data_IF_011403001229
#
_entry.id   IF_011403001229
#
_cell.length_a   1.000
_cell.length_b   1.000
_cell.length_c   1.000
_cell.angle_alpha   90.00
_cell.angle_beta   90.00
_cell.angle_gamma   90.00
#
_symmetry.space_group_name_H-M   'P 1'
#
loop_
_entity.id
_entity.type
_entity.pdbx_description
1 polymer ?
#
# COMPACT_ATOMS: atom_id res chain seq x y z
N UNK A 1 -24.70 -13.92 -19.75
CA UNK A 1 -24.96 -13.71 -18.90
C UNK A 1 -24.21 -14.16 -17.15
N UNK A 2 -24.67 -15.42 -16.73
CA UNK A 2 -24.39 -16.06 -15.89
C UNK A 2 -22.69 -16.44 -16.04
N UNK A 3 -22.40 -16.82 -16.96
CA UNK A 3 -21.26 -17.87 -17.61
C UNK A 3 -19.94 -16.29 -17.52
N UNK A 4 -20.56 -14.97 -17.96
CA UNK A 4 -19.72 -13.88 -18.04
C UNK A 4 -19.27 -13.04 -16.76
N UNK A 5 -20.13 -13.54 -16.00
CA UNK A 5 -20.29 -13.15 -14.08
C UNK A 5 -19.07 -14.18 -13.42
N UNK A 6 -19.41 -15.41 -13.55
CA UNK A 6 -18.42 -16.51 -13.44
C UNK A 6 -16.68 -16.12 -13.84
N UNK A 7 -16.61 -16.03 -14.82
CA UNK A 7 -15.29 -15.85 -15.41
C UNK A 7 -14.94 -14.60 -14.85
N UNK A 8 -15.87 -13.61 -15.16
CA UNK A 8 -15.07 -12.15 -14.35
C UNK A 8 -14.99 -11.97 -12.53
N UNK A 9 -15.73 -12.89 -12.02
CA UNK A 9 -15.25 -13.27 -10.43
C UNK A 9 -14.19 -14.57 -10.57
N UNK A 10 -14.01 -15.40 -11.56
CA UNK A 10 -13.07 -15.89 -11.26
C UNK A 10 -11.44 -15.36 -11.79
N UNK A 11 -11.61 -14.32 -12.94
CA UNK A 11 -10.47 -13.67 -13.43
C UNK A 11 -10.06 -12.52 -12.21
N UNK A 12 -10.95 -12.26 -11.32
CA UNK A 12 -10.99 -11.55 -10.17
C UNK A 12 -10.14 -11.65 -9.18
N UNK A 13 -10.56 -13.18 -8.92
CA UNK A 13 -10.00 -14.38 -8.10
C UNK A 13 -8.21 -14.72 -8.37
N UNK A 14 -8.02 -14.96 -9.79
CA UNK A 14 -6.84 -15.03 -9.66
C UNK A 14 -5.84 -13.48 -10.00
N UNK A 15 -6.12 -12.68 -10.57
CA UNK A 15 -5.49 -11.61 -11.04
C UNK A 15 -5.09 -10.66 -9.42
N UNK A 16 -5.26 -11.27 -8.44
CA UNK A 16 -4.90 -10.39 -7.18
C UNK A 16 -3.79 -11.42 -6.40
N UNK A 17 -3.73 -12.20 -7.01
CA UNK A 17 -3.31 -13.35 -5.51
C UNK A 17 -2.11 -14.20 -5.96
N UNK A 18 -1.44 -14.31 -7.59
CA UNK A 18 -0.87 -15.23 -8.34
C UNK A 18 1.14 -14.92 -7.67
N UNK A 19 1.03 -14.03 -7.06
CA UNK A 19 2.29 -14.12 -6.38
C UNK A 19 2.77 -14.51 -5.04
N UNK A 20 1.27 -14.95 -4.24
CA UNK A 20 2.11 -15.77 -3.53
C UNK A 20 1.54 -16.95 -2.77
N UNK A 21 1.38 -17.79 -3.56
CA UNK A 21 1.05 -19.04 -3.96
C UNK A 21 2.30 -20.11 -3.82
N UNK A 22 3.60 -19.64 -3.94
CA UNK A 22 4.97 -20.19 -4.20
C UNK A 22 5.98 -19.80 -2.89
N UNK A 23 6.07 -20.51 -2.00
CA UNK A 23 7.21 -20.36 -1.12
C UNK A 23 7.06 -21.96 -0.61
N UNK A 24 8.42 -22.47 -0.92
CA UNK A 24 9.43 -22.56 -0.54
C UNK A 24 10.36 -23.95 -1.35
N UNK A 25 11.73 -24.08 -1.16
CA UNK A 25 12.76 -23.41 0.27
C UNK A 25 13.85 -23.06 -0.52
N UNK A 26 14.90 -22.72 0.21
CA UNK A 26 16.48 -22.35 0.09
C UNK A 26 17.09 -22.48 -1.21
N UNK A 27 18.13 -21.86 -1.81
CA UNK A 27 18.98 -21.96 -2.78
C UNK A 27 20.09 -21.19 -2.18
N UNK A 28 21.39 -21.45 -1.92
CA UNK A 28 22.53 -20.81 -1.85
C UNK A 28 23.16 -19.06 -2.52
N UNK A 29 24.12 -18.63 -1.86
CA UNK A 29 25.09 -17.73 -2.50
C UNK A 29 25.53 -18.36 -3.57
N UNK A 30 25.65 -17.91 -4.80
CA UNK A 30 27.37 -17.21 -5.00
C UNK A 30 27.31 -16.73 -6.43
N UNK A 31 27.87 -15.94 -6.69
CA UNK A 31 28.59 -14.69 -7.74
C UNK A 31 28.38 -13.07 -8.15
N UNK A 32 28.77 -12.45 -7.99
CA UNK A 32 28.97 -11.01 -8.64
C UNK A 32 28.93 -11.43 -9.72
N UNK A 33 27.99 -11.38 -10.64
CA UNK A 33 28.15 -11.36 -12.07
C UNK A 33 28.21 -9.37 -12.66
N UNK A 34 29.07 -9.00 -12.60
CA UNK A 34 28.54 -7.87 -13.70
C UNK A 34 27.16 -7.60 -14.82
N UNK A 35 26.29 -7.55 -14.27
CA UNK A 35 25.30 -7.16 -14.55
C UNK A 35 25.26 -5.91 -15.92
N UNK A 36 25.30 -6.11 -17.06
CA UNK A 36 25.22 -5.20 -18.02
C UNK A 36 23.70 -4.68 -17.54
N UNK A 37 23.60 -3.02 -17.59
CA UNK A 37 22.85 -2.14 -17.58
C UNK A 37 21.30 -2.78 -18.53
N UNK A 38 20.05 -3.00 -18.01
CA UNK A 38 19.72 -3.23 -18.88
C UNK A 38 19.54 -2.20 -19.85
N UNK A 39 18.92 -2.08 -21.06
CA UNK A 39 18.65 -1.16 -21.93
C UNK A 39 17.30 -0.25 -21.58
N UNK A 40 17.26 1.68 -21.76
CA UNK A 40 16.39 2.04 -21.09
C UNK A 40 15.13 1.77 -21.73
N UNK A 41 14.08 0.65 -20.61
CA UNK A 41 12.81 0.63 -21.69
C UNK A 41 11.88 1.89 -21.58
N UNK A 42 11.54 1.79 -22.80
CA UNK A 42 10.78 2.95 -23.05
C UNK A 42 9.53 3.06 -22.01
N UNK A 43 9.39 4.59 -21.90
CA UNK A 43 8.45 4.82 -20.67
C UNK A 43 7.14 4.74 -21.63
N UNK A 44 6.20 3.59 -20.23
CA UNK A 44 5.03 3.25 -20.76
C UNK A 44 4.45 4.38 -20.98
N UNK A 45 2.62 4.13 -21.96
CA UNK A 45 1.90 4.93 -22.07
C UNK A 45 1.04 5.79 -20.68
N UNK A 46 1.35 7.10 -20.78
CA UNK A 46 1.15 7.61 -19.89
C UNK A 46 -0.28 8.07 -19.17
N UNK A 47 0.10 7.61 -17.56
CA UNK A 47 -1.24 7.44 -17.06
C UNK A 47 -2.42 8.32 -16.57
N UNK A 48 -3.15 8.52 -17.15
CA UNK A 48 -4.09 9.90 -16.46
C UNK A 48 -4.72 9.40 -15.33
N UNK A 49 -4.16 10.06 -14.07
CA UNK A 49 -4.84 9.77 -13.05
C UNK A 49 -6.62 10.28 -13.05
N UNK A 50 -7.07 9.07 -12.45
CA UNK A 50 -8.39 9.02 -12.13
C UNK A 50 -8.87 8.99 -10.98
N UNK A 51 -10.13 9.81 -10.49
CA UNK A 51 -10.25 9.66 -8.92
C UNK A 51 -11.86 10.11 -9.05
N UNK A 52 -12.83 9.01 -8.24
CA UNK A 52 -13.93 9.14 -7.84
C UNK A 52 -14.12 10.56 -7.26
N UNK A 53 -15.50 11.03 -7.19
CA UNK A 53 -15.83 12.18 -6.89
C UNK A 53 -15.82 12.00 -5.32
N UNK A 54 -16.44 10.99 -5.21
CA UNK A 54 -16.71 10.11 -3.56
C UNK A 54 -15.49 9.76 -3.19
N UNK A 55 -14.70 9.40 -3.27
CA UNK A 55 -13.26 8.88 -3.07
C UNK A 55 -12.45 10.60 -2.81
N UNK A 56 -12.62 11.38 -4.01
CA UNK A 56 -11.88 12.76 -3.51
C UNK A 56 -12.46 13.55 -2.30
N UNK A 57 -13.66 13.14 -2.19
CA UNK A 57 -14.94 13.87 -0.73
C UNK A 57 -13.92 13.24 0.43
N UNK A 58 -13.82 11.78 0.32
CA UNK A 58 -13.33 11.40 1.49
C UNK A 58 -12.01 11.17 1.83
N UNK A 59 -11.52 11.66 0.89
CA UNK A 59 -9.50 12.07 1.00
C UNK A 59 -9.65 13.31 1.45
N UNK A 60 -10.14 13.85 1.15
CA UNK A 60 -10.66 15.60 1.66
C UNK A 60 -10.91 15.55 3.30
N UNK A 61 -11.98 14.14 3.84
CA UNK A 61 -12.67 14.40 4.93
C UNK A 61 -11.47 13.99 5.94
N UNK A 62 -10.25 13.06 5.41
CA UNK A 62 -9.40 12.04 5.64
C UNK A 62 -7.78 13.25 5.91
N UNK A 63 -7.76 14.38 5.52
CA UNK A 63 -7.16 15.34 5.60
C UNK A 63 -6.25 15.53 6.92
N UNK A 64 -6.95 15.32 8.03
CA UNK A 64 -6.30 16.16 8.95
C UNK A 64 -5.61 14.58 9.33
N UNK A 65 -6.54 13.60 9.29
CA UNK A 65 -6.51 12.25 9.79
C UNK A 65 -4.92 11.72 9.35
N UNK A 66 -4.69 11.70 7.73
CA UNK A 66 -3.33 11.74 7.43
C UNK A 66 -2.30 12.29 7.94
N UNK A 67 -2.67 13.84 8.09
CA UNK A 67 -1.50 14.79 8.13
C UNK A 67 -0.92 14.26 10.19
N UNK A 68 -1.86 13.71 10.79
CA UNK A 68 -1.63 13.08 12.14
C UNK A 68 -1.11 11.50 11.90
N UNK A 69 -1.14 11.16 10.96
CA UNK A 69 -0.41 9.73 11.20
C UNK A 69 0.77 10.02 10.33
N UNK A 70 1.14 10.76 9.51
CA UNK A 70 2.37 10.76 9.17
C UNK A 70 2.88 11.76 10.48
N UNK A 71 2.79 12.82 11.12
CA UNK A 71 3.30 13.08 12.01
C UNK A 71 3.85 12.25 12.92
N UNK A 72 3.18 11.42 13.47
CA UNK A 72 3.30 9.97 14.48
C UNK A 72 4.37 9.10 13.96
N UNK A 73 4.02 8.54 12.83
CA UNK A 73 4.95 7.59 11.98
C UNK A 73 6.31 7.83 11.09
N UNK A 74 6.31 9.19 10.96
CA UNK A 74 7.13 9.83 10.10
C UNK A 74 8.36 9.94 11.11
N UNK A 75 9.65 9.85 10.71
CA UNK A 75 10.70 10.14 11.56
C UNK A 75 12.19 10.84 10.90
N UNK A 76 11.78 12.01 10.56
CA UNK A 76 12.65 13.18 9.65
C UNK A 76 14.46 12.87 9.55
N UNK A 77 14.58 12.44 10.63
CA UNK A 77 16.43 11.91 10.76
C UNK A 77 16.34 10.80 10.32
N UNK A 78 15.23 9.85 9.66
CA UNK A 78 15.58 8.41 9.04
C UNK A 78 15.15 8.69 7.66
N UNK A 79 14.33 9.24 7.11
CA UNK A 79 13.36 9.45 6.05
C UNK A 79 13.93 10.29 5.17
N UNK A 80 14.79 11.61 5.82
CA UNK A 80 14.99 12.94 4.78
C UNK A 80 13.47 13.60 4.49
N UNK A 81 12.24 13.30 4.75
CA UNK A 81 11.54 13.84 4.54
C UNK A 81 10.21 14.71 5.86
N UNK A 82 9.97 15.76 5.05
CA UNK A 82 9.15 16.51 6.35
C UNK A 82 7.70 15.42 6.87
N UNK A 83 6.70 15.82 7.51
CA UNK A 83 5.89 15.14 8.13
C UNK A 83 4.78 15.10 6.26
N UNK A 84 4.84 16.73 6.38
CA UNK A 84 3.74 16.63 4.71
C UNK A 84 4.40 15.82 3.97
N UNK A 85 5.93 15.79 3.86
CA UNK A 85 5.89 14.97 2.44
C UNK A 85 5.74 13.57 2.72
N UNK A 86 5.81 12.97 4.16
CA UNK A 86 5.26 11.75 4.19
C UNK A 86 4.01 11.68 4.31
N UNK A 87 3.35 12.47 4.52
CA UNK A 87 1.36 12.84 4.01
C UNK A 87 1.06 12.69 2.58
N UNK A 88 1.72 13.24 1.79
CA UNK A 88 2.21 12.99 0.70
C UNK A 88 2.22 11.67 -0.26
N UNK A 89 3.32 10.99 0.79
CA UNK A 89 3.79 9.46 0.08
C UNK A 89 2.25 9.20 0.60
N UNK A 90 1.29 8.99 2.11
CA UNK A 90 0.21 8.65 2.49
C UNK A 90 -1.32 8.62 1.71
N UNK A 91 -0.96 9.41 0.80
CA UNK A 91 -1.91 10.28 0.19
C UNK A 91 -2.02 9.60 -1.39
N UNK A 92 -0.75 9.69 -2.16
CA UNK A 92 -0.37 8.78 -3.31
C UNK A 92 -0.68 7.66 -3.07
N UNK A 93 0.03 6.52 -2.01
CA UNK A 93 -0.43 5.47 -1.77
C UNK A 93 -2.28 5.30 -1.79
N UNK A 94 -2.84 6.04 -1.43
CA UNK A 94 -4.40 5.87 -1.14
C UNK A 94 -5.00 6.05 -2.32
N UNK A 95 -4.87 7.18 -2.60
CA UNK A 95 -5.50 7.59 -4.39
C UNK A 95 -4.84 6.52 -5.64
N UNK A 96 -3.19 5.67 -5.67
CA UNK A 96 -3.05 4.80 -6.54
C UNK A 96 -3.88 3.38 -6.04
N UNK A 97 -4.40 2.98 -5.05
CA UNK A 97 -5.11 1.72 -4.37
C UNK A 97 -6.46 1.87 -4.58
N UNK A 98 -6.65 2.96 -4.67
CA UNK A 98 -8.65 3.51 -4.99
C UNK A 98 -8.84 3.18 -6.34
N UNK A 99 -7.69 2.29 -7.46
CA UNK A 99 -7.60 1.56 -8.59
C UNK A 99 -6.49 0.55 -9.04
N UNK A 100 -7.70 -0.71 -9.15
CA UNK A 100 -6.26 -1.72 -9.15
C UNK A 100 -6.03 -1.36 -10.84
N UNK A 101 -5.25 -2.24 -10.93
CA UNK A 101 -4.39 -2.31 -12.10
C UNK A 101 -5.38 -2.96 -13.29
N UNK A 102 -6.49 -3.64 -13.12
CA UNK A 102 -7.39 -4.05 -14.07
C UNK A 102 -8.29 -2.99 -14.62
N UNK A 103 -8.68 -2.15 -13.57
CA UNK A 103 -9.42 -0.85 -14.14
C UNK A 103 -9.09 0.21 -15.04
N UNK A 104 -7.65 0.00 -15.21
CA UNK A 104 -6.73 0.94 -16.30
C UNK A 104 -6.80 0.54 -17.52
N UNK A 105 -6.50 -1.14 -17.65
CA UNK A 105 -6.67 -2.18 -18.39
C UNK A 105 -7.98 -2.25 -19.15
N UNK A 106 -9.17 -2.23 -18.26
CA UNK A 106 -10.07 -2.37 -18.76
C UNK A 106 -11.25 -1.45 -18.11
N UNK A 107 -11.44 -0.14 -18.30
CA UNK A 107 -12.41 0.84 -18.15
C UNK A 107 -13.49 0.51 -17.48
N UNK A 108 -14.38 -0.75 -18.33
CA UNK A 108 -15.88 -0.83 -18.26
C UNK A 108 -15.44 -2.03 -16.63
N UNK A 109 -14.39 -2.61 -16.04
CA UNK A 109 -14.56 -3.21 -14.65
C UNK A 109 -14.55 -1.83 -13.52
N UNK A 110 -14.56 -0.66 -13.78
CA UNK A 110 -14.97 0.38 -12.73
C UNK A 110 -16.09 0.04 -11.59
N UNK A 111 -17.29 -0.43 -12.86
CA UNK A 111 -18.05 -0.33 -12.16
C UNK A 111 -18.52 -1.88 -11.41
N UNK A 112 -17.55 -2.82 -11.41
CA UNK A 112 -17.82 -3.95 -10.93
C UNK A 112 -16.66 -4.14 -9.36
N UNK A 113 -15.84 -3.05 -9.38
CA UNK A 113 -14.65 -3.02 -8.87
C UNK A 113 -15.14 -3.12 -7.24
N UNK A 114 -16.02 -2.53 -6.77
CA UNK A 114 -16.72 -2.13 -5.63
C UNK A 114 -17.30 -3.70 -5.13
N UNK A 115 -17.83 -4.48 -5.62
CA UNK A 115 -18.64 -5.56 -5.77
C UNK A 115 -17.67 -6.60 -5.45
N UNK A 116 -16.31 -6.91 -5.95
CA UNK A 116 -15.27 -7.96 -5.92
C UNK A 116 -14.69 -7.41 -4.41
N UNK A 117 -14.46 -6.15 -4.27
CA UNK A 117 -13.78 -5.30 -2.68
C UNK A 117 -14.26 -6.16 -1.54
N UNK A 118 -16.08 -5.92 -1.91
CA UNK A 118 -16.70 -6.40 -1.18
C UNK A 118 -16.73 -7.48 -0.69
N UNK A 119 -16.78 -8.40 -1.92
CA UNK A 119 -16.78 -9.95 -1.33
C UNK A 119 -15.39 -10.64 -0.92
N UNK A 120 -14.20 -10.00 -0.96
CA UNK A 120 -12.80 -10.25 -0.78
C UNK A 120 -13.05 -9.92 0.91
N UNK A 121 -13.55 -8.92 1.18
CA UNK A 121 -13.67 -8.33 2.80
C UNK A 121 -14.74 -9.50 3.31
N UNK A 122 -15.44 -9.91 2.95
CA UNK A 122 -16.51 -10.76 3.59
C UNK A 122 -15.66 -11.77 3.69
N UNK A 123 -14.88 -12.46 2.49
CA UNK A 123 -14.11 -14.10 2.65
C UNK A 123 -13.59 -13.69 4.06
N UNK A 124 -12.47 -12.61 4.14
CA UNK A 124 -11.87 -12.42 5.27
C UNK A 124 -12.84 -12.98 6.58
N UNK A 125 -13.71 -11.51 6.58
CA UNK A 125 -14.73 -11.58 7.84
C UNK A 125 -15.51 -13.58 8.26
N UNK A 126 -15.86 -13.96 7.19
CA UNK A 126 -16.18 -15.20 7.57
C UNK A 126 -15.14 -16.55 8.25
N UNK A 127 -14.18 -15.91 8.72
CA UNK A 127 -13.03 -16.80 9.57
C UNK A 127 -12.81 -18.03 9.16
N UNK A 128 -12.92 -17.88 7.94
CA UNK A 128 -12.54 -19.01 6.77
C UNK A 128 -10.58 -18.75 6.53
N UNK A 129 -10.39 -18.11 7.51
CA UNK A 129 -8.40 -17.67 6.91
C UNK A 129 -8.00 -16.66 6.43
N UNK A 130 -8.83 -16.43 5.35
CA UNK A 130 -8.34 -15.72 3.75
C UNK A 130 -7.79 -14.61 4.84
N UNK A 131 -7.19 -14.12 3.50
CA UNK A 131 -6.22 -13.26 3.40
C UNK A 131 -5.91 -11.74 2.26
N UNK A 132 -7.12 -11.21 1.87
CA UNK A 132 -7.06 -10.53 1.04
C UNK A 132 -7.01 -9.26 1.25
N UNK A 133 -6.16 -8.78 0.33
CA UNK A 133 -6.23 -7.18 0.47
C UNK A 133 -7.89 -6.26 1.04
N UNK A 134 -7.83 -5.80 1.60
CA UNK A 134 -8.61 -4.58 2.44
C UNK A 134 -8.35 -3.00 2.13
N UNK A 135 -9.13 -2.78 1.65
CA UNK A 135 -9.63 -1.37 1.06
C UNK A 135 -10.06 -0.68 2.56
N UNK A 136 -9.39 1.28 2.09
CA UNK A 136 -8.66 1.87 1.62
C UNK A 136 -7.33 1.45 1.52
N UNK A 137 -6.57 1.35 2.09
CA UNK A 137 -5.39 1.57 2.11
C UNK A 137 -4.87 -0.20 1.73
N UNK A 138 -5.47 -1.46 0.52
CA UNK A 138 -5.29 -2.23 0.19
C UNK A 138 -4.33 -3.26 1.06
N UNK A 139 -4.58 -2.79 2.63
CA UNK A 139 -3.61 -3.94 3.20
C UNK A 139 -4.36 -5.57 3.47
N UNK A 140 -3.67 -6.64 3.77
CA UNK A 140 -3.36 -7.66 3.80
C UNK A 140 -3.93 -7.84 5.40
N UNK A 141 -5.07 -8.34 6.23
CA UNK A 141 -5.08 -8.84 7.46
C UNK A 141 -3.17 -9.20 8.27
N UNK A 142 -3.21 -10.01 7.38
CA UNK A 142 -1.19 -10.76 7.88
C UNK A 142 -0.05 -9.92 8.01
N UNK A 143 -0.59 -8.68 6.93
CA UNK A 143 0.32 -7.42 7.07
C UNK A 143 0.08 -7.15 8.33
N UNK A 144 -1.30 -6.24 8.39
CA UNK A 144 -1.48 -5.72 9.76
C UNK A 144 -1.11 -6.50 11.25
N UNK A 145 -1.17 -7.74 11.15
CA UNK A 145 -0.90 -8.52 12.51
C UNK A 145 0.62 -8.43 12.29
N UNK A 146 1.79 -8.71 11.20
CA UNK A 146 2.43 -7.90 11.81
C UNK A 146 3.46 -6.84 12.21
N UNK A 147 2.17 -5.18 11.60
CA UNK A 147 2.89 -4.05 11.85
C UNK A 147 2.10 -3.95 13.33
N UNK A 148 0.76 -4.57 13.95
CA UNK A 148 0.68 -4.75 15.71
C UNK A 148 2.14 -5.32 16.09
N UNK A 149 2.73 -6.25 15.52
CA UNK A 149 3.92 -6.80 16.16
C UNK A 149 5.16 -6.21 16.29
N UNK A 150 4.83 -5.26 15.37
CA UNK A 150 6.29 -4.16 15.29
C UNK A 150 7.29 -5.08 14.65
N UNK A 151 6.73 -5.75 14.13
CA UNK A 151 7.94 -6.78 12.80
C UNK A 151 8.40 -6.24 11.65
N UNK A 152 9.23 -6.30 11.48
CA UNK A 152 9.93 -5.92 9.96
C UNK A 152 11.10 -6.99 9.26
N UNK A 153 9.92 -7.60 7.92
CA UNK A 153 10.73 -8.81 7.89
C UNK A 153 12.19 -7.84 6.83
N UNK A 154 13.45 -8.97 7.05
CA UNK A 154 14.64 -8.39 6.39
C UNK A 154 14.94 -9.19 5.01
N UNK A 155 15.93 -8.94 4.30
CA UNK A 155 15.89 -9.61 2.86
C UNK A 155 16.97 -10.89 2.95
N UNK A 156 17.28 -10.88 4.35
CA UNK A 156 18.73 -11.87 4.56
C UNK A 156 17.28 -12.39 5.28
N UNK A 157 16.11 -12.66 5.40
CA UNK A 157 15.18 -13.33 6.47
C UNK A 157 15.27 -13.34 8.20
N UNK A 158 15.84 -12.49 8.19
CA UNK A 158 16.10 -12.04 9.86
C UNK A 158 14.65 -10.42 9.88
N UNK A 159 14.14 -10.67 10.93
CA UNK A 159 12.88 -10.05 11.67
C UNK A 159 13.47 -8.90 12.76
N UNK A 160 13.64 -7.51 12.12
CA UNK A 160 13.74 -6.30 13.01
C UNK A 160 12.40 -6.07 13.57
N UNK A 161 12.59 -5.80 15.37
CA UNK A 161 11.60 -5.48 16.00
C UNK A 161 11.79 -4.29 16.13
N UNK A 162 10.62 -3.05 16.12
CA UNK A 162 10.50 -1.76 16.09
C UNK A 162 9.28 -1.75 17.06
N UNK A 163 9.32 -0.58 18.11
CA UNK A 163 8.50 0.18 18.84
C UNK A 163 7.07 0.66 18.26
N UNK A 164 6.39 0.03 17.51
CA UNK A 164 4.86 0.41 16.76
C UNK A 164 4.19 0.45 17.12
N UNK A 165 3.22 1.85 17.12
CA UNK A 165 1.73 1.94 17.91
C UNK A 165 1.24 2.70 16.62
N UNK A 166 -0.51 1.47 16.29
CA UNK A 166 -1.17 1.98 15.50
C UNK A 166 -2.28 2.60 16.45
N UNK A 167 -2.24 4.17 15.79
CA UNK A 167 -3.88 4.83 16.45
C UNK A 167 -4.66 4.71 16.68
N UNK A 168 -5.53 4.41 17.69
CA UNK A 168 -6.91 4.01 17.53
C UNK A 168 -7.03 2.05 17.27
N UNK A 169 -6.40 1.76 17.25
CA UNK A 169 -5.77 -0.04 16.89
C UNK A 169 -6.72 -0.31 18.60
N UNK A 170 -7.61 -1.50 18.49
CA UNK A 170 -8.09 -1.92 19.58
C UNK A 170 -7.46 -3.37 19.62
N UNK A 171 -7.06 -3.84 18.62
CA UNK A 171 -6.59 -5.13 18.38
C UNK A 171 -5.08 -5.42 19.29
N UNK A 172 -5.08 -6.51 20.37
CA UNK A 172 -3.73 -7.27 20.84
C UNK A 172 -3.37 -8.30 20.09
N UNK A 173 -2.63 -8.71 18.82
CA UNK A 173 -2.40 -10.17 18.41
C UNK A 173 -2.31 -11.45 19.25
N UNK A 174 -1.35 -10.75 20.24
CA UNK A 174 -1.17 -12.18 21.55
C UNK A 174 -2.88 -12.68 22.40
N UNK A 175 -3.88 -11.91 21.72
CA UNK A 175 -4.92 -12.14 22.79
C UNK A 175 -5.68 -13.39 21.87
N UNK A 176 -5.13 -13.30 20.54
CA UNK A 176 -6.26 -14.34 19.81
C UNK A 176 -5.25 -15.52 19.78
N UNK A 177 -5.84 -16.69 20.30
CA UNK A 177 -5.29 -17.80 19.63
C UNK A 177 -5.99 -18.69 18.49
N UNK A 178 -6.28 -17.99 17.22
CA UNK A 178 -6.54 -18.50 16.32
C UNK A 178 -6.48 -17.62 15.11
N UNK A 179 -5.51 -18.25 14.39
CA UNK A 179 -5.49 -16.85 13.16
C UNK A 179 -6.78 -16.35 13.03
N UNK A 180 -7.57 -17.27 12.58
CA UNK A 180 -8.67 -17.21 11.70
C UNK A 180 -9.51 -15.62 12.20
N UNK A 181 -10.20 -16.28 13.58
CA UNK A 181 -10.73 -15.23 14.28
C UNK A 181 -9.74 -13.59 14.63
N UNK A 182 -8.54 -13.80 14.40
CA UNK A 182 -7.17 -12.53 14.32
C UNK A 182 -7.45 -11.64 13.06
N UNK A 183 -7.44 -12.77 11.94
CA UNK A 183 -7.66 -12.05 10.86
C UNK A 183 -8.91 -11.27 10.45
N UNK A 184 -9.77 -12.34 10.55
CA UNK A 184 -11.16 -11.31 10.53
C UNK A 184 -11.70 -10.20 11.10
N UNK A 185 -10.84 -10.43 12.65
CA UNK A 185 -10.94 -8.56 14.12
C UNK A 185 -10.23 -7.85 13.12
N UNK A 186 -8.76 -7.95 12.46
CA UNK A 186 -7.90 -6.71 11.79
C UNK A 186 -8.85 -6.70 10.63
N UNK A 187 -9.16 -7.71 9.33
CA UNK A 187 -10.10 -7.03 8.17
C UNK A 187 -10.98 -5.95 8.88
N UNK A 188 -12.02 -6.15 10.25
CA UNK A 188 -12.80 -5.05 10.36
C UNK A 188 -12.27 -3.69 10.97
N UNK A 189 -10.98 -3.86 11.61
CA UNK A 189 -10.14 -2.67 11.71
C UNK A 189 -9.75 -1.69 10.47
N UNK A 190 -8.83 -2.48 9.89
CA UNK A 190 -8.44 -2.11 8.80
C UNK A 190 -9.46 -1.97 7.02
N UNK A 191 -10.77 -2.28 7.59
CA UNK A 191 -11.80 -1.47 6.50
C UNK A 191 -12.16 -0.06 7.18
N UNK A 192 -12.10 0.46 8.17
CA UNK A 192 -12.77 1.92 8.91
C UNK A 192 -11.48 2.60 8.14
N UNK A 193 -11.83 3.54 7.47
CA UNK A 193 -11.12 4.39 6.81
C UNK A 193 -10.15 5.27 7.43
N UNK A 194 -10.22 5.96 8.72
CA UNK A 194 -9.37 6.42 9.58
C UNK A 194 -8.19 5.50 10.39
N UNK A 195 -8.77 4.29 10.50
CA UNK A 195 -7.54 3.03 11.04
C UNK A 195 -6.84 2.47 9.67
N UNK A 196 -7.64 2.59 8.64
CA UNK A 196 -6.79 2.14 7.64
C UNK A 196 -5.65 3.13 6.82
N UNK A 197 -5.55 4.53 7.79
CA UNK A 197 -4.80 5.26 7.49
C UNK A 197 -3.62 5.34 8.18
N UNK A 198 -3.69 4.89 10.26
CA UNK A 198 -2.83 4.77 10.64
C UNK A 198 -2.40 3.61 10.27
N UNK A 199 -2.96 2.68 10.05
CA UNK A 199 -2.04 1.08 9.53
C UNK A 199 -1.09 1.36 8.43
N UNK A 200 -1.71 2.10 7.08
CA UNK A 200 -1.07 2.46 6.67
C UNK A 200 0.39 3.41 6.83
N UNK A 201 0.33 4.21 7.24
CA UNK A 201 1.38 5.10 8.25
C UNK A 201 2.19 4.22 8.55
N UNK A 202 1.86 3.40 9.54
CA UNK A 202 2.73 2.65 10.07
C UNK A 202 3.53 1.62 9.39
N UNK A 203 2.82 1.24 8.38
CA UNK A 203 3.19 -0.13 7.39
C UNK A 203 4.09 1.22 6.93
N UNK A 204 4.07 2.23 6.41
CA UNK A 204 5.65 3.00 6.10
C UNK A 204 6.31 3.08 6.83
N UNK A 205 6.44 2.94 7.79
CA UNK A 205 7.60 3.35 9.00
C UNK A 205 7.99 2.26 8.84
N UNK A 206 7.86 1.31 9.19
CA UNK A 206 8.37 -0.55 8.93
C UNK A 206 9.00 -0.09 7.49
N UNK A 207 8.32 0.42 6.54
CA UNK A 207 9.26 0.42 4.90
C UNK A 207 10.60 1.54 5.18
N UNK A 208 10.28 2.73 6.16
CA UNK A 208 11.49 3.46 6.37
C UNK A 208 12.87 3.04 7.49
N UNK A 209 12.29 2.26 8.13
CA UNK A 209 13.79 1.35 9.06
C UNK A 209 14.17 0.36 7.86
N UNK A 210 13.14 -0.35 7.15
CA UNK A 210 13.55 -1.29 6.44
C UNK A 210 14.48 -0.83 5.35
N UNK A 211 14.82 0.28 4.60
CA UNK A 211 15.69 0.97 3.69
C UNK A 211 16.78 1.82 4.71
N UNK A 212 16.74 1.57 5.71
CA UNK A 212 17.77 2.43 6.51
C UNK A 212 18.30 0.94 7.17
N UNK A 213 18.13 0.15 7.15
CA UNK A 213 18.79 -0.97 7.85
C UNK A 213 19.50 -1.71 6.90
N UNK A 214 19.03 -1.33 5.34
CA UNK A 214 19.34 -2.05 4.38
C UNK A 214 20.29 -1.00 3.51
N UNK A 215 20.56 -0.17 4.15
CA UNK A 215 21.53 1.12 3.40
C UNK A 215 21.11 1.98 1.87
N UNK A 216 19.44 1.56 1.81
CA UNK A 216 18.75 1.99 0.91
C UNK A 216 17.92 3.41 0.79
N UNK A 217 18.20 4.14 -0.26
CA UNK A 217 17.73 5.75 -0.44
C UNK A 217 16.16 5.02 0.25
N UNK A 218 15.79 6.07 1.02
CA UNK A 218 13.96 6.46 1.52
C UNK A 218 13.63 7.65 0.98
N UNK A 219 12.60 7.02 -0.07
CA UNK A 219 11.99 8.21 -0.93
C UNK A 219 10.79 7.70 -0.68
N UNK A 220 9.24 8.57 -1.62
CA UNK A 220 8.32 8.03 -2.18
C UNK A 220 8.37 6.93 -2.77
N UNK A 221 8.97 6.38 -3.32
CA UNK A 221 8.86 5.22 -4.72
C UNK A 221 9.44 4.37 -3.94
N UNK A 222 10.57 4.30 -2.80
CA UNK A 222 10.48 3.43 -2.35
C UNK A 222 9.47 2.49 -1.08
N UNK A 223 8.86 3.63 -0.72
CA UNK A 223 8.02 3.67 0.40
C UNK A 223 6.87 2.80 -0.52
N UNK A 224 6.28 3.54 -1.91
CA UNK A 224 5.26 2.58 -2.56
C UNK A 224 5.63 1.39 -2.83
N UNK A 225 6.54 1.01 -3.23
CA UNK A 225 7.22 -0.76 -3.54
C UNK A 225 7.44 -1.04 -2.41
N UNK A 226 7.69 -0.49 -1.29
CA UNK A 226 7.55 -1.28 0.28
C UNK A 226 6.19 -1.69 0.29
N UNK A 227 5.15 -1.14 -0.08
CA UNK A 227 3.76 -0.81 0.53
C UNK A 227 3.23 -2.13 -0.30
N UNK A 228 3.26 -1.92 -1.61
CA UNK A 228 3.23 -3.24 -2.91
C UNK A 228 3.76 -4.60 -2.63
N UNK A 229 5.28 -4.55 -2.43
CA UNK A 229 5.90 -5.59 -2.53
C UNK A 229 6.84 -6.02 -1.57
N UNK A 230 6.89 -5.44 -0.62
CA UNK A 230 7.94 -5.21 0.15
C UNK A 230 9.31 -4.53 0.08
N UNK A 231 9.74 -4.60 -1.23
CA UNK A 231 10.83 -4.28 -2.10
C UNK A 231 11.28 -2.75 -1.65
N UNK A 232 12.96 -2.43 -0.95
CA UNK A 232 12.89 -1.14 -0.56
C UNK A 232 14.29 -0.95 -1.49
N UNK A 233 14.75 -2.09 -2.32
CA UNK A 233 15.88 -1.69 -3.18
C UNK A 233 15.74 -1.11 -4.26
N UNK A 234 15.72 0.18 -5.06
CA UNK A 234 15.55 0.83 -6.22
C UNK A 234 16.24 -0.25 -7.35
N UNK A 235 17.21 -0.72 -7.21
CA UNK A 235 17.56 -1.72 -8.52
C UNK A 235 16.83 -2.86 -8.62
N UNK A 236 15.95 -3.48 -7.35
CA UNK A 236 14.76 -4.51 -7.18
C UNK A 236 13.75 -4.02 -7.73
N UNK A 237 13.58 -2.77 -7.53
CA UNK A 237 12.07 -2.35 -7.94
C UNK A 237 12.03 -1.78 -9.42
N UNK A 238 13.27 -1.84 -9.83
CA UNK A 238 13.02 -1.60 -11.61
C UNK A 238 13.50 -3.03 -12.18
N UNK A 239 13.85 -3.90 -11.25
CA UNK A 239 14.00 -5.50 -12.18
C UNK A 239 12.85 -6.28 -11.77
N UNK A 240 12.04 -5.65 -11.05
CA UNK A 240 10.52 -6.39 -10.41
C UNK A 240 9.35 -5.69 -11.72
N UNK A 241 8.74 -6.39 -12.56
CA UNK A 241 7.96 -5.93 -13.06
C UNK A 241 6.76 -4.90 -12.51
N UNK A 242 6.31 -5.63 -11.43
CA UNK A 242 4.99 -5.72 -10.67
C UNK A 242 5.52 -3.94 -9.99
N UNK A 243 6.85 -4.18 -9.21
CA UNK A 243 7.12 -2.67 -8.30
C UNK A 243 7.22 -1.80 -9.41
N UNK A 244 7.50 -1.98 -10.25
CA UNK A 244 8.07 -1.02 -11.47
C UNK A 244 6.49 -0.46 -11.95
N UNK A 245 5.88 -1.31 -12.19
CA UNK A 245 4.43 -0.74 -12.83
C UNK A 245 3.55 0.21 -12.01
N UNK A 246 3.75 -0.36 -10.30
CA UNK A 246 3.14 0.05 -9.32
C UNK A 246 3.43 1.85 -9.01
N UNK A 247 4.92 1.89 -9.19
CA UNK A 247 5.69 2.76 -8.98
C UNK A 247 5.74 4.15 -9.93
N UNK A 248 5.23 3.18 -11.16
CA UNK A 248 5.07 4.18 -12.12
C UNK A 248 3.05 4.51 -12.36
N UNK A 249 2.50 3.89 -11.90
CA UNK A 249 1.25 4.42 -11.68
C UNK A 249 0.85 5.38 -10.10
N UNK A 250 1.69 5.05 -9.05
CA UNK A 250 1.73 5.99 -8.48
C UNK A 250 2.57 7.29 -8.48
N UNK A 251 3.02 7.49 -9.56
CA UNK A 251 3.55 8.74 -10.34
C UNK A 251 2.76 10.05 -10.51
N UNK A 252 1.60 9.40 -10.93
CA UNK A 252 0.53 9.80 -11.71
C UNK A 252 -0.24 10.63 -10.77
N UNK A 253 -0.96 10.38 -9.18
CA UNK A 253 -0.90 10.37 -8.48
C UNK A 253 -0.75 11.40 -7.79
N UNK A 254 1.15 11.54 -7.53
CA UNK A 254 1.73 12.65 -6.95
C UNK A 254 1.38 14.60 -6.76
N UNK A 255 1.08 15.00 -7.64
CA UNK A 255 0.25 16.08 -7.94
C UNK A 255 -0.90 15.79 -7.72
N UNK A 256 -1.41 15.14 -7.49
CA UNK A 256 -2.62 15.24 -7.00
C UNK A 256 -2.85 15.17 -5.17
N UNK A 257 -2.16 14.18 -4.67
CA UNK A 257 -1.71 14.07 -3.77
C UNK A 257 -1.43 15.22 -2.63
N UNK A 258 -0.55 15.93 -3.07
CA UNK A 258 0.34 17.88 -3.26
C UNK A 258 -0.85 18.66 -2.96
N UNK A 259 -1.60 18.61 -3.92
CA UNK A 259 -3.27 19.40 -4.02
C UNK A 259 -3.84 19.50 -3.08
N UNK A 260 -3.82 18.15 -2.52
CA UNK A 260 -4.56 17.83 -1.34
C UNK A 260 -3.85 17.97 0.18
N UNK A 261 -2.75 18.55 0.30
CA UNK A 261 -2.27 19.27 1.43
C UNK A 261 -1.90 20.81 1.10
N UNK A 262 -2.22 21.58 -0.20
CA UNK A 262 -1.86 23.01 -0.02
C UNK A 262 -2.70 23.84 0.75
N UNK A 263 -1.93 24.68 1.24
CA UNK A 263 -2.89 25.60 1.98
C UNK A 263 -3.25 26.71 1.00
N UNK A 264 -4.60 26.98 1.79
CA UNK A 264 -5.96 27.16 1.16
C UNK A 264 -5.77 28.84 1.13
N UNK A 265 -4.55 29.42 1.37
CA UNK A 265 -4.38 30.68 1.69
C UNK A 265 -4.21 31.76 0.57
N UNK A 266 -4.65 31.03 -0.74
CA UNK A 266 -4.90 32.28 -2.01
C UNK A 266 -6.16 32.40 -2.20
N UNK A 267 -7.03 32.27 -1.59
CA UNK A 267 -8.20 33.08 -1.60
C UNK A 267 -8.59 34.39 -1.34
N UNK A 268 -7.61 35.21 -0.40
CA UNK A 268 -7.73 36.05 0.31
C UNK A 268 -7.11 37.24 -0.05
N UNK A 269 -6.74 37.21 -1.05
CA UNK A 269 -5.64 38.56 -2.03
C UNK A 269 -6.03 38.55 -3.90
N UNK A 270 -7.33 39.27 -3.64
CA UNK A 270 -7.73 39.59 -4.92
C UNK A 270 -9.50 40.36 -4.68
N UNK A 271 -9.51 41.18 -3.74
CA UNK A 271 -10.60 42.54 -3.85
C UNK A 271 -9.97 43.53 -3.21
N UNK A 272 -9.44 44.25 -4.21
CA UNK A 272 -9.25 45.89 -3.88
C UNK A 272 -9.77 46.34 -5.43
#
# INVERSE_FOLDING_TARGET
>A
MRRLLVIVVLLCLIGVDHAALWFSPVHAHSAWRQVRAAPPTRPGPTIEAFVRPEFAARMRRLRSTILDAAARHNHPHLSGMSDREFAVVIATILYNENFGWAEELVPPLRMVTPLYQGAQQQLNLHGWGANFSVWPANLRPSVAAEILSGEVPLADGRVLRIPLQVTGSQIDPTTFSDQRALFAALTAEISNDELAVHYLAANLERGVWRAVMEGQPVSWRTLAAWHNQGIVDPVAIRNNPTARDYVRRAAAYVPLAKALFASSDQTGLRAV
#
